data_IF_727789506978
#
_entry.id   IF_727789506978
#
_cell.length_a   1.000
_cell.length_b   1.000
_cell.length_c   1.000
_cell.angle_alpha   90.00
_cell.angle_beta   90.00
_cell.angle_gamma   90.00
#
_symmetry.space_group_name_H-M   'P 1'
#
loop_
_entity.id
_entity.type
_entity.pdbx_description
1 polymer ?
#
# COMPACT_ATOMS: atom_id res chain seq x y z
N UNK A 1 -5.12 -26.20 -5.92
CA UNK A 1 -5.15 -27.23 -4.46
C UNK A 1 -3.37 -26.31 -3.75
N UNK A 2 -3.49 -27.18 -2.14
CA UNK A 2 -2.61 -26.50 -1.79
C UNK A 2 -1.57 -27.14 -2.12
N UNK A 3 -0.24 -26.86 -2.33
CA UNK A 3 0.88 -28.10 -2.57
C UNK A 3 1.59 -29.22 -1.80
N UNK A 4 2.12 -29.85 -1.92
CA UNK A 4 2.06 -30.86 -1.07
C UNK A 4 3.69 -30.38 0.12
N UNK A 5 4.05 -29.47 -0.58
CA UNK A 5 5.40 -28.85 0.22
C UNK A 5 5.39 -28.05 1.28
N UNK A 6 6.20 -28.26 2.18
CA UNK A 6 5.96 -27.15 3.31
C UNK A 6 6.65 -25.57 2.64
N UNK A 7 5.58 -24.85 3.18
CA UNK A 7 5.87 -23.38 2.82
C UNK A 7 6.94 -22.90 3.20
N UNK A 8 8.00 -21.62 2.31
CA UNK A 8 9.06 -21.48 2.89
C UNK A 8 8.93 -20.04 3.32
N UNK A 9 7.86 -19.52 2.98
CA UNK A 9 7.36 -17.99 4.01
C UNK A 9 5.07 -18.34 4.10
N UNK A 10 5.06 -17.85 5.21
CA UNK A 10 4.09 -17.49 5.32
C UNK A 10 2.55 -16.88 4.22
N UNK A 11 1.40 -17.56 4.26
CA UNK A 11 0.51 -17.20 3.21
C UNK A 11 0.49 -15.07 3.49
N UNK A 12 0.35 -14.45 4.65
CA UNK A 12 0.40 -13.04 4.54
C UNK A 12 1.38 -12.55 4.19
N UNK A 13 2.75 -13.27 4.42
CA UNK A 13 3.93 -12.13 3.55
C UNK A 13 3.68 -12.40 2.24
N UNK A 14 3.37 -13.21 1.90
CA UNK A 14 2.92 -13.20 0.22
C UNK A 14 2.70 -12.71 -0.16
N UNK A 15 1.06 -12.69 0.70
CA UNK A 15 -0.13 -12.04 -0.15
C UNK A 15 0.00 -10.70 0.13
N UNK A 16 1.21 -10.12 1.52
CA UNK A 16 1.95 -8.85 1.46
C UNK A 16 2.91 -7.99 0.33
N UNK A 17 3.35 -8.92 -0.15
CA UNK A 17 4.78 -8.61 -1.10
C UNK A 17 3.68 -8.97 -2.40
N UNK A 18 2.40 -9.16 -2.38
CA UNK A 18 1.68 -9.74 -4.32
C UNK A 18 0.99 -8.28 -4.42
N UNK A 19 0.69 -7.77 -2.99
CA UNK A 19 -0.53 -6.33 -2.47
C UNK A 19 0.95 -5.79 -3.25
N UNK A 20 2.15 -5.09 -2.90
CA UNK A 20 2.99 -4.51 -2.30
C UNK A 20 3.36 -4.37 -4.44
N UNK A 21 3.83 -5.58 -4.96
CA UNK A 21 4.23 -5.73 -6.36
C UNK A 21 2.91 -4.99 -7.08
N UNK A 22 1.71 -5.45 -7.03
CA UNK A 22 0.53 -4.83 -7.65
C UNK A 22 0.31 -3.28 -7.58
N UNK A 23 0.56 -2.71 -6.54
CA UNK A 23 0.78 -1.44 -6.38
C UNK A 23 2.01 -0.53 -7.02
N UNK A 24 2.71 -1.79 -6.83
CA UNK A 24 3.82 -0.80 -7.49
C UNK A 24 4.03 -1.13 -9.21
N UNK A 25 4.11 -1.93 -9.58
CA UNK A 25 3.41 -2.57 -11.16
C UNK A 25 2.83 -1.08 -11.79
N UNK A 26 3.26 -1.32 -13.08
CA UNK A 26 3.11 0.07 -13.85
C UNK A 26 4.13 1.65 -12.83
N UNK A 27 4.23 1.51 -11.95
CA UNK A 27 4.74 2.64 -11.28
C UNK A 27 6.20 3.22 -12.00
N UNK A 28 6.40 4.75 -12.44
CA UNK A 28 7.74 4.90 -12.73
C UNK A 28 8.73 5.01 -11.76
N UNK A 29 9.62 4.49 -12.28
CA UNK A 29 10.85 4.99 -11.07
C UNK A 29 11.35 6.43 -10.64
N UNK A 30 10.82 7.57 -11.21
CA UNK A 30 11.19 8.97 -10.72
C UNK A 30 9.89 9.03 -9.71
N UNK A 31 9.41 7.81 -9.34
CA UNK A 31 8.32 8.22 -7.74
C UNK A 31 9.08 7.29 -6.96
N UNK A 32 10.36 6.99 -6.27
CA UNK A 32 11.17 7.06 -5.52
C UNK A 32 10.79 8.50 -4.72
N UNK A 33 11.52 7.67 -3.62
CA UNK A 33 11.28 8.73 -2.17
C UNK A 33 12.19 9.72 -1.95
N UNK A 34 13.32 10.02 -2.87
CA UNK A 34 14.05 10.55 -3.09
C UNK A 34 14.20 11.35 -4.31
N UNK A 35 13.30 11.23 -5.87
CA UNK A 35 13.74 11.61 -6.55
C UNK A 35 14.51 12.63 -7.14
N UNK A 36 15.42 12.89 -8.45
CA UNK A 36 15.82 13.89 -8.83
C UNK A 36 15.26 14.84 -9.02
N UNK A 37 14.06 14.42 -9.57
CA UNK A 37 12.91 15.62 -10.59
C UNK A 37 11.70 15.09 -9.85
N UNK A 38 11.03 16.44 -8.98
CA UNK A 38 9.97 16.16 -8.47
C UNK A 38 8.52 16.48 -9.53
N UNK A 39 7.78 15.66 -9.70
CA UNK A 39 6.27 16.24 -10.46
C UNK A 39 5.04 15.33 -9.45
N UNK A 40 4.17 16.59 -8.68
CA UNK A 40 3.11 16.20 -7.83
C UNK A 40 2.32 15.55 -8.50
N UNK A 41 1.98 15.52 -9.64
CA UNK A 41 0.51 14.29 -10.26
C UNK A 41 1.22 13.61 -11.26
N UNK A 42 1.98 12.97 -11.47
CA UNK A 42 2.81 11.84 -12.17
C UNK A 42 2.59 10.64 -11.28
N UNK A 43 2.04 9.91 -12.34
CA UNK A 43 0.99 8.70 -12.45
C UNK A 43 -0.71 8.79 -11.84
N UNK A 44 -1.14 10.24 -11.50
CA UNK A 44 -1.88 10.59 -11.55
C UNK A 44 -2.97 11.14 -12.62
N UNK A 45 -2.31 12.18 -13.19
CA UNK A 45 -2.82 13.35 -14.25
C UNK A 45 -2.94 12.04 -15.90
N UNK A 46 -4.67 12.43 -15.85
CA UNK A 46 -4.41 11.83 -17.35
C UNK A 46 -5.01 12.51 -18.57
N UNK A 47 -5.00 12.22 -20.04
CA UNK A 47 -5.34 12.69 -20.39
C UNK A 47 -7.26 12.81 -20.70
N UNK A 48 -7.89 13.58 -20.59
CA UNK A 48 -9.32 13.54 -20.80
C UNK A 48 -10.21 13.14 -21.62
N UNK A 49 -9.79 12.99 -23.09
CA UNK A 49 -9.59 12.45 -23.92
C UNK A 49 -9.65 10.94 -24.07
N UNK A 50 -8.36 10.55 -23.97
CA UNK A 50 -8.09 8.84 -24.43
C UNK A 50 -7.92 8.22 -23.01
N UNK A 51 -7.76 8.98 -21.90
CA UNK A 51 -7.44 8.36 -20.49
C UNK A 51 -6.35 7.64 -20.50
N UNK A 52 -5.33 8.13 -20.95
CA UNK A 52 -3.89 7.71 -21.20
C UNK A 52 -3.37 8.22 -19.83
N UNK A 53 -2.52 7.90 -18.80
CA UNK A 53 -1.74 8.30 -18.40
C UNK A 53 -0.95 9.25 -19.11
N UNK A 54 -0.51 10.64 -18.51
CA UNK A 54 0.39 11.48 -19.20
C UNK A 54 1.98 11.79 -18.64
N UNK A 55 3.18 12.23 -19.29
CA UNK A 55 3.93 11.75 -18.99
C UNK A 55 4.50 12.98 -18.63
N UNK A 56 5.19 13.01 -17.34
CA UNK A 56 6.28 14.46 -16.79
C UNK A 56 7.39 14.45 -17.49
N UNK A 57 8.04 15.98 -17.99
CA UNK A 57 9.02 15.90 -18.43
C UNK A 57 9.81 17.39 -18.14
N UNK A 58 10.83 17.61 -17.52
CA UNK A 58 11.32 18.60 -17.33
C UNK A 58 12.45 18.73 -18.34
N UNK A 59 12.43 19.85 -18.99
CA UNK A 59 13.35 20.50 -20.13
C UNK A 59 14.54 21.23 -19.58
N UNK A 60 15.59 21.40 -20.25
CA UNK A 60 16.65 22.19 -19.48
C UNK A 60 16.82 23.45 -19.71
N UNK A 61 15.24 24.16 -19.68
CA UNK A 61 15.30 25.71 -19.55
C UNK A 61 14.34 25.35 -18.36
N UNK A 62 14.45 24.33 -17.71
CA UNK A 62 14.06 24.47 -16.20
C UNK A 62 12.05 24.07 -16.18
N UNK A 63 11.70 24.44 -17.45
CA UNK A 63 10.26 24.34 -17.63
C UNK A 63 9.85 22.92 -17.25
N UNK A 64 8.44 22.30 -16.69
CA UNK A 64 8.61 21.32 -16.68
C UNK A 64 6.83 20.94 -17.11
N UNK A 65 6.33 19.68 -17.85
CA UNK A 65 5.02 19.63 -18.38
C UNK A 65 4.60 18.20 -17.63
N UNK A 66 3.85 18.46 -18.05
CA UNK A 66 2.82 16.86 -18.20
C UNK A 66 2.53 16.97 -20.04
N UNK A 67 2.42 15.70 -20.56
CA UNK A 67 2.54 15.55 -22.05
C UNK A 67 1.90 14.04 -22.26
N UNK A 68 0.91 14.26 -23.07
CA UNK A 68 0.13 12.98 -24.02
C UNK A 68 1.07 12.68 -24.84
N UNK A 69 1.26 11.39 -24.94
CA UNK A 69 1.94 10.39 -25.72
C UNK A 69 1.91 11.01 -27.44
N UNK A 70 2.65 10.42 -28.02
CA UNK A 70 2.77 10.41 -29.05
C UNK A 70 1.39 9.17 -29.42
N UNK A 71 0.94 9.55 -31.02
CA UNK A 71 -0.07 8.94 -31.53
C UNK A 71 0.35 7.11 -31.59
N UNK A 72 1.31 7.26 -31.45
CA UNK A 72 2.41 5.51 -31.61
C UNK A 72 2.35 4.73 -30.47
N UNK A 73 2.27 5.52 -29.08
CA UNK A 73 1.95 5.14 -28.12
C UNK A 73 0.91 5.17 -27.22
N UNK A 74 -0.05 5.72 -27.65
CA UNK A 74 -1.54 5.38 -27.06
C UNK A 74 -2.39 4.12 -27.49
N UNK A 75 -3.03 3.76 -26.88
CA UNK A 75 -4.00 2.86 -27.16
C UNK A 75 -4.73 2.89 -28.60
N UNK A 76 -5.12 3.95 -28.69
CA UNK A 76 -6.08 4.53 -30.14
C UNK A 76 -5.06 5.99 -30.01
N UNK A 77 -5.57 6.70 -31.34
CA UNK A 77 -5.75 7.65 -32.26
C UNK A 77 -6.11 8.61 -31.05
N UNK A 78 -5.15 9.60 -30.27
CA UNK A 78 -5.42 10.36 -28.96
C UNK A 78 -5.94 12.07 -29.83
N UNK A 79 -6.69 12.55 -30.05
CA UNK A 79 -6.70 14.04 -31.11
C UNK A 79 -6.10 14.77 -29.50
N UNK A 80 -5.41 14.60 -28.97
CA UNK A 80 -4.58 15.61 -28.30
C UNK A 80 -3.01 14.88 -28.03
N UNK A 81 -2.78 13.98 -29.07
CA UNK A 81 -1.70 13.44 -29.13
C UNK A 81 -0.16 14.68 -29.21
N UNK A 82 0.58 14.63 -28.11
CA UNK A 82 1.43 15.93 -27.96
C UNK A 82 1.64 16.81 -27.84
N UNK A 83 0.27 16.93 -26.84
CA UNK A 83 -0.40 17.92 -25.73
C UNK A 83 0.67 18.08 -24.76
N UNK A 84 0.66 19.68 -25.08
CA UNK A 84 1.36 19.83 -23.07
C UNK A 84 0.28 20.69 -22.55
N UNK A 85 1.05 20.50 -21.23
CA UNK A 85 0.23 21.35 -19.99
C UNK A 85 1.49 21.96 -19.18
N UNK A 86 1.81 22.78 -19.00
CA UNK A 86 2.92 23.57 -17.66
C UNK A 86 2.38 22.81 -16.25
N UNK A 87 3.06 22.01 -15.46
CA UNK A 87 2.52 21.15 -14.36
C UNK A 87 2.11 22.42 -13.42
N UNK A 88 3.01 23.60 -12.88
CA UNK A 88 2.36 24.46 -12.43
C UNK A 88 1.17 24.89 -12.55
N UNK A 89 0.54 24.78 -13.81
CA UNK A 89 -0.99 25.00 -13.53
C UNK A 89 -1.93 23.98 -13.08
N UNK A 90 -1.80 22.83 -13.55
CA UNK A 90 -2.57 21.77 -12.93
C UNK A 90 -2.08 21.54 -11.36
N UNK A 91 -0.82 21.35 -10.84
CA UNK A 91 -0.12 21.43 -9.57
C UNK A 91 -1.16 22.73 -8.92
N UNK A 92 -1.67 24.01 -9.01
CA UNK A 92 -2.00 24.94 -8.58
C UNK A 92 -3.61 24.38 -8.73
N UNK A 93 -3.88 24.17 -9.25
CA UNK A 93 -5.51 23.46 -9.13
C UNK A 93 -5.82 22.38 -8.09
N UNK A 94 -5.13 21.08 -8.30
CA UNK A 94 -5.03 19.96 -7.50
C UNK A 94 -4.95 20.85 -6.27
N UNK A 95 -3.90 21.70 -5.62
CA UNK A 95 -3.58 22.50 -4.59
C UNK A 95 -4.99 23.06 -4.03
N UNK A 96 -5.56 23.83 -4.86
CA UNK A 96 -6.45 24.68 -4.20
C UNK A 96 -8.13 23.61 -4.30
N UNK A 97 -8.16 22.86 -4.99
CA UNK A 97 -8.98 22.08 -4.61
C UNK A 97 -8.93 20.87 -3.08
N UNK A 98 -7.28 20.85 -2.77
CA UNK A 98 -6.74 19.90 -1.61
C UNK A 98 -7.39 20.41 -0.69
N UNK A 99 -6.84 22.51 -0.81
CA UNK A 99 -6.70 23.37 0.22
C UNK A 99 -8.26 23.70 0.83
N UNK A 100 -9.00 23.39 -0.44
CA UNK A 100 -10.72 23.24 -0.37
C UNK A 100 -11.68 22.13 0.92
N UNK A 101 -10.67 21.33 0.77
CA UNK A 101 -11.09 20.09 1.84
C UNK A 101 -11.65 20.34 2.96
N UNK A 102 -12.47 20.83 4.29
CA UNK A 102 -13.12 21.22 5.46
C UNK A 102 -13.14 19.21 5.94
N UNK A 103 -12.55 19.45 6.83
CA UNK A 103 -12.67 18.24 7.90
C UNK A 103 -13.83 18.22 8.92
N UNK A 104 -15.00 17.24 8.89
CA UNK A 104 -15.97 17.65 9.68
C UNK A 104 -15.87 17.89 11.49
N UNK A 105 -16.53 18.11 12.11
CA UNK A 105 -16.36 18.85 13.30
C UNK A 105 -15.84 18.03 14.26
N UNK A 106 -16.50 16.35 14.01
CA UNK A 106 -15.57 15.45 14.74
C UNK A 106 -14.34 14.54 13.93
N UNK A 107 -13.80 15.37 13.27
CA UNK A 107 -12.96 14.37 12.26
C UNK A 107 -11.91 13.67 13.16
N UNK A 108 -11.34 14.91 14.37
CA UNK A 108 -10.26 13.92 14.85
C UNK A 108 -11.07 13.05 15.93
N UNK A 109 -11.95 13.03 16.44
CA UNK A 109 -12.04 12.06 16.83
C UNK A 109 -12.36 10.67 16.66
N UNK A 110 -13.08 10.79 15.17
CA UNK A 110 -13.20 9.72 14.38
C UNK A 110 -11.59 9.17 13.83
N UNK A 111 -10.65 9.74 13.59
CA UNK A 111 -9.45 9.33 13.45
C UNK A 111 -8.86 8.72 15.07
N UNK A 112 -9.24 9.09 15.98
CA UNK A 112 -8.40 8.42 17.23
C UNK A 112 -9.68 7.22 17.36
N UNK A 113 -10.30 7.35 16.96
CA UNK A 113 -11.47 5.98 17.35
C UNK A 113 -10.18 4.74 16.44
N UNK A 114 -10.13 5.30 14.82
CA UNK A 114 -9.60 4.11 14.27
C UNK A 114 -8.64 4.06 14.47
N UNK A 115 -7.63 4.77 14.61
CA UNK A 115 -6.04 4.08 15.35
C UNK A 115 -6.69 3.61 16.96
N UNK A 116 -7.33 3.43 18.12
CA UNK A 116 -7.14 2.57 18.49
C UNK A 116 -8.08 1.64 18.55
N UNK A 117 -8.93 1.39 17.84
CA UNK A 117 -9.02 -0.01 17.31
C UNK A 117 -8.26 -0.71 16.57
N UNK A 118 -7.36 -0.03 15.73
CA UNK A 118 -6.03 -0.65 15.09
C UNK A 118 -5.43 -0.92 16.26
N UNK A 119 -5.00 -0.19 17.22
CA UNK A 119 -3.96 -0.98 18.53
C UNK A 119 -4.51 -1.95 19.50
N UNK A 120 -6.16 -1.91 18.90
CA UNK A 120 -6.64 -2.96 19.95
C UNK A 120 -6.69 -4.28 18.65
N UNK A 121 -7.21 -4.19 17.83
CA UNK A 121 -6.48 -5.36 17.04
C UNK A 121 -5.06 -6.26 16.81
N UNK A 122 -4.18 -5.15 16.94
CA UNK A 122 -2.68 -5.52 17.34
C UNK A 122 -2.11 -6.02 18.44
N UNK A 123 -3.04 -5.99 19.58
CA UNK A 123 -3.05 -6.16 20.98
C UNK A 123 -3.69 -8.12 20.83
N UNK A 124 -4.57 -7.41 20.67
CA UNK A 124 -5.08 -9.31 20.57
C UNK A 124 -4.50 -10.10 19.80
N UNK A 125 -4.07 -9.58 18.60
CA UNK A 125 -3.08 -10.36 17.97
C UNK A 125 -1.33 -10.97 18.66
N UNK A 126 -1.20 -10.18 19.45
CA UNK A 126 0.33 -10.43 20.06
C UNK A 126 0.11 -11.60 21.21
N UNK A 127 -1.39 -11.13 21.81
CA UNK A 127 -2.12 -11.92 23.10
C UNK A 127 -2.20 -13.81 22.45
N UNK A 128 -2.65 -13.66 21.23
CA UNK A 128 -2.16 -14.75 20.49
C UNK A 128 -1.61 -15.66 20.35
N UNK A 129 -0.55 -14.80 19.92
CA UNK A 129 0.53 -15.75 19.29
C UNK A 129 1.17 -16.34 20.35
N UNK A 130 1.24 -15.02 21.70
CA UNK A 130 2.05 -15.76 23.01
C UNK A 130 1.28 -16.97 23.76
N UNK A 131 -0.29 -17.39 23.73
CA UNK A 131 -0.90 -18.10 23.98
C UNK A 131 -0.60 -19.21 23.36
N UNK A 132 -0.36 -19.37 21.62
CA UNK A 132 0.33 -20.12 20.90
C UNK A 132 1.02 -20.80 21.33
N UNK A 133 2.33 -19.59 21.69
CA UNK A 133 4.15 -20.32 21.67
C UNK A 133 3.77 -21.14 23.28
N UNK A 134 3.08 -20.39 23.97
CA UNK A 134 2.88 -21.14 25.34
C UNK A 134 2.12 -22.74 24.95
N UNK A 135 1.28 -22.83 24.27
CA UNK A 135 0.76 -23.64 23.95
C UNK A 135 1.53 -25.04 23.47
N UNK A 136 2.33 -24.27 22.34
CA UNK A 136 3.72 -25.26 21.67
C UNK A 136 4.37 -25.64 22.72
N UNK A 137 4.81 -24.62 23.84
CA UNK A 137 5.85 -25.30 24.89
C UNK A 137 5.23 -26.29 25.60
N UNK A 138 4.26 -26.30 26.04
CA UNK A 138 3.30 -26.33 27.05
C UNK A 138 3.24 -28.45 26.39
N UNK A 139 3.17 -28.32 24.77
CA UNK A 139 2.69 -29.45 24.48
C UNK A 139 4.25 -30.47 23.91
N UNK A 140 5.58 -29.71 24.02
CA UNK A 140 6.32 -30.81 23.88
C UNK A 140 6.87 -30.93 25.32
N UNK A 141 6.82 -30.16 26.89
CA UNK A 141 6.92 -30.91 27.78
C UNK A 141 6.50 -32.01 28.12
N UNK A 142 4.92 -31.62 27.71
CA UNK A 142 4.21 -33.39 28.05
C UNK A 142 4.82 -34.54 26.87
N UNK A 143 5.31 -34.17 25.42
CA UNK A 143 6.07 -35.39 24.55
C UNK A 143 7.27 -36.07 25.12
N UNK A 144 8.12 -34.97 26.04
CA UNK A 144 9.33 -35.58 27.04
C UNK A 144 8.96 -36.06 27.84
N UNK A 145 7.99 -36.24 28.55
CA UNK A 145 7.33 -36.65 29.77
C UNK A 145 7.32 -36.34 30.80
N UNK A 146 7.59 -35.16 30.95
CA UNK A 146 8.18 -34.04 31.66
C UNK A 146 6.63 -33.42 32.66
N UNK A 147 5.41 -33.82 32.07
CA UNK A 147 4.29 -33.28 33.23
C UNK A 147 3.67 -34.79 32.56
N UNK A 148 2.61 -34.88 33.85
CA UNK A 148 1.41 -35.95 33.25
C UNK A 148 0.53 -35.57 32.83
N UNK A 149 -0.59 -36.54 32.19
CA UNK A 149 -1.72 -36.14 31.47
C UNK A 149 -2.94 -35.03 32.09
N UNK A 150 -2.90 -35.43 33.41
CA UNK A 150 -3.58 -34.52 34.31
C UNK A 150 -3.16 -33.12 34.31
N UNK A 151 -1.99 -32.81 34.55
CA UNK A 151 -1.60 -31.97 35.01
C UNK A 151 -1.46 -30.65 33.49
N UNK A 152 -1.08 -31.45 32.00
CA UNK A 152 -1.36 -31.07 30.52
C UNK A 152 -2.80 -30.48 30.79
N UNK A 153 -4.04 -31.47 30.70
CA UNK A 153 -5.34 -31.66 30.57
C UNK A 153 -5.67 -30.23 31.42
N UNK A 154 -5.31 -30.00 32.57
CA UNK A 154 -5.41 -28.50 33.62
C UNK A 154 -5.33 -27.88 33.18
N UNK A 155 -3.47 -27.59 32.50
CA UNK A 155 -3.40 -26.18 32.06
C UNK A 155 -3.75 -25.97 30.71
N UNK A 156 -4.20 -26.42 29.89
CA UNK A 156 -4.48 -26.50 28.78
C UNK A 156 -6.17 -25.43 28.72
N UNK A 157 -6.62 -25.57 29.69
CA UNK A 157 -8.40 -25.37 29.82
C UNK A 157 -8.05 -24.10 30.80
N UNK A 158 -7.31 -23.65 31.32
CA UNK A 158 -7.23 -22.22 31.84
C UNK A 158 -6.90 -21.24 30.52
#
# INVERSE_FOLDING_TARGET
>A
MPGAHEALISQELFDLVQLTLRKNSGRSETLKALPEREYLLKGLVRCSHCGMPMWAQTYKSGNSYYREHKASRSIQECPCHGGTIACRVIDKQVRELVSAIELGPRWLEEVLSIISLKDEVDRVKKERDLTITKLHRMARVFMDGLIPEEEYSRQKKL
#
